data_IF_232606753689
#
_entry.id   IF_232606753689
#
_cell.length_a   1.000
_cell.length_b   1.000
_cell.length_c   1.000
_cell.angle_alpha   90.00
_cell.angle_beta   90.00
_cell.angle_gamma   90.00
#
_symmetry.space_group_name_H-M   'P 1'
#
loop_
_entity.id
_entity.type
_entity.pdbx_description
1 polymer ?
#
# COMPACT_ATOMS: atom_id res chain seq x y z
N UNK A 1 -37.44 -17.60 30.48
CA UNK A 1 -37.96 -16.09 31.10
C UNK A 1 -36.94 -15.03 30.41
N UNK A 2 -37.23 -14.79 29.62
CA UNK A 2 -36.57 -13.55 28.54
C UNK A 2 -36.21 -12.67 29.59
N UNK A 3 -35.16 -11.99 30.41
CA UNK A 3 -35.42 -10.94 30.71
C UNK A 3 -35.24 -9.61 29.86
N UNK A 4 -35.60 -8.21 30.44
CA UNK A 4 -35.93 -7.37 29.43
C UNK A 4 -34.59 -6.75 29.56
N UNK A 5 -33.79 -6.33 29.38
CA UNK A 5 -32.40 -5.60 29.85
C UNK A 5 -32.56 -4.31 29.74
N UNK A 6 -32.96 -3.59 30.70
CA UNK A 6 -33.51 -2.41 30.66
C UNK A 6 -32.62 -1.58 30.21
N UNK A 7 -32.92 -0.60 29.16
CA UNK A 7 -32.10 -0.05 27.88
C UNK A 7 -31.10 1.27 29.21
N UNK A 8 -29.94 0.84 29.77
CA UNK A 8 -29.58 1.23 30.39
C UNK A 8 -28.92 2.59 29.55
N UNK A 9 -29.10 3.68 29.77
CA UNK A 9 -28.41 4.81 28.92
C UNK A 9 -27.02 5.28 29.15
N UNK A 10 -26.55 4.23 28.10
CA UNK A 10 -25.35 4.42 27.74
C UNK A 10 -24.87 6.07 27.88
N UNK A 11 -23.53 6.22 28.11
CA UNK A 11 -23.04 7.47 28.07
C UNK A 11 -21.16 7.19 28.12
N UNK A 12 -21.02 8.56 26.73
CA UNK A 12 -19.42 8.99 27.09
C UNK A 12 -18.75 9.92 27.18
N UNK A 13 -17.78 10.07 28.10
CA UNK A 13 -17.21 11.07 28.06
C UNK A 13 -16.11 11.51 27.38
N UNK A 14 -16.08 12.74 26.48
CA UNK A 14 -15.35 12.88 25.27
C UNK A 14 -15.55 12.36 23.98
N UNK A 15 -16.40 11.82 23.46
CA UNK A 15 -16.54 10.78 22.29
C UNK A 15 -15.80 11.63 21.10
N UNK A 16 -15.34 10.88 20.46
CA UNK A 16 -14.56 10.99 18.96
C UNK A 16 -14.66 10.21 18.07
N UNK A 17 -15.07 10.61 16.74
CA UNK A 17 -14.91 9.85 15.54
C UNK A 17 -13.88 10.29 14.51
N UNK A 18 -12.99 9.73 14.77
CA UNK A 18 -11.63 9.46 13.84
C UNK A 18 -12.02 8.82 12.08
N UNK A 19 -11.76 9.44 11.06
CA UNK A 19 -11.02 9.07 9.89
C UNK A 19 -9.87 9.46 9.21
N UNK A 20 -9.11 8.21 9.10
CA UNK A 20 -7.68 8.24 8.15
C UNK A 20 -7.58 7.99 7.01
N UNK A 21 -7.79 8.56 6.43
CA UNK A 21 -7.01 8.76 4.63
C UNK A 21 -6.24 8.46 4.11
N UNK A 22 -5.68 7.75 3.45
CA UNK A 22 -4.41 7.48 2.64
C UNK A 22 -4.42 7.72 1.17
N UNK A 23 -3.69 8.24 0.25
CA UNK A 23 -2.85 7.98 -0.64
C UNK A 23 -1.88 8.07 -1.02
N UNK A 24 -1.51 7.36 -1.84
CA UNK A 24 -0.11 7.33 -2.84
C UNK A 24 0.55 8.87 -3.36
N UNK A 25 1.03 9.60 -2.85
CA UNK A 25 1.85 10.78 -3.51
C UNK A 25 2.50 10.52 -4.70
N UNK A 26 3.62 9.64 -5.01
CA UNK A 26 5.02 9.41 -5.35
C UNK A 26 5.27 8.13 -5.19
N UNK A 27 4.93 7.66 -6.46
CA UNK A 27 5.20 6.51 -7.01
C UNK A 27 6.25 6.01 -8.73
N UNK A 28 7.28 4.94 -8.47
CA UNK A 28 7.80 4.53 -9.24
C UNK A 28 7.22 5.17 -11.19
N UNK A 29 7.79 5.66 -11.67
CA UNK A 29 7.12 6.08 -12.71
C UNK A 29 6.10 6.94 -13.14
N UNK A 30 5.71 7.73 -12.08
CA UNK A 30 5.30 8.68 -11.94
C UNK A 30 5.54 10.34 -12.53
N UNK A 31 5.07 11.00 -13.49
CA UNK A 31 5.56 11.83 -13.41
C UNK A 31 5.73 13.55 -12.29
N UNK A 32 6.02 14.00 -12.07
CA UNK A 32 6.19 15.34 -11.51
C UNK A 32 4.92 16.02 -12.11
N UNK A 33 4.21 16.49 -12.93
CA UNK A 33 2.74 16.81 -13.49
C UNK A 33 1.46 15.84 -12.34
N UNK A 34 1.79 14.37 -12.29
CA UNK A 34 0.98 13.58 -11.66
C UNK A 34 1.04 13.61 -10.43
N UNK A 35 2.02 13.91 -9.76
CA UNK A 35 2.43 14.41 -8.22
C UNK A 35 1.37 15.31 -8.15
N UNK A 36 1.71 16.17 -8.72
CA UNK A 36 1.31 17.67 -8.26
C UNK A 36 -0.31 18.11 -8.35
N UNK A 37 -0.95 16.84 -9.61
CA UNK A 37 -2.28 16.38 -9.54
C UNK A 37 -2.94 15.98 -8.27
N UNK A 38 -1.62 14.82 -7.58
CA UNK A 38 -2.48 14.53 -6.81
C UNK A 38 -2.45 15.47 -5.50
N UNK A 39 -1.73 15.98 -5.57
CA UNK A 39 -1.31 17.28 -4.20
C UNK A 39 -2.55 17.73 -4.38
N UNK A 40 -2.47 18.32 -5.84
CA UNK A 40 -3.99 19.78 -5.58
C UNK A 40 -5.20 18.99 -5.43
N UNK A 41 -5.33 17.48 -5.71
CA UNK A 41 -7.01 17.18 -5.24
C UNK A 41 -6.66 17.06 -4.13
N UNK A 42 -6.17 16.29 -3.67
CA UNK A 42 -6.33 16.25 -1.89
C UNK A 42 -6.09 17.47 -1.17
N UNK A 43 -5.89 18.82 -1.15
CA UNK A 43 -5.77 19.88 -0.92
C UNK A 43 -7.06 20.81 -1.32
N UNK A 44 -7.01 20.55 -2.15
CA UNK A 44 -8.58 21.23 -2.83
C UNK A 44 -9.89 20.58 -2.01
N UNK A 45 -9.92 19.10 -1.05
CA UNK A 45 -10.60 18.73 -0.70
C UNK A 45 -10.44 19.10 0.96
N UNK A 46 -9.42 19.09 1.49
CA UNK A 46 -9.12 20.04 2.65
C UNK A 46 -9.72 21.40 2.93
N UNK A 47 -9.35 22.10 1.66
CA UNK A 47 -9.69 22.99 1.61
C UNK A 47 -10.58 24.36 1.13
N UNK A 48 -11.64 22.98 1.21
CA UNK A 48 -12.99 23.08 0.46
C UNK A 48 -13.59 24.41 -0.69
N UNK A 49 -11.70 23.94 -1.69
CA UNK A 49 -11.58 24.44 -3.05
C UNK A 49 -11.36 26.70 -3.04
N UNK A 50 -11.17 26.42 -1.54
CA UNK A 50 -9.73 27.50 -1.17
C UNK A 50 -8.49 27.63 -1.46
N UNK A 51 -8.13 26.76 -2.54
CA UNK A 51 -6.54 26.26 -2.73
C UNK A 51 -6.12 27.67 -3.45
N UNK A 52 -4.85 28.19 -3.04
CA UNK A 52 -4.42 29.24 -4.00
C UNK A 52 -3.19 28.59 -4.42
N UNK A 53 -2.14 29.29 -5.33
CA UNK A 53 -0.93 28.68 -5.76
C UNK A 53 0.21 28.98 -4.27
N UNK A 54 -0.34 30.45 -4.00
CA UNK A 54 0.84 30.80 -2.76
C UNK A 54 1.00 29.26 -1.54
N UNK A 55 0.03 29.27 -1.69
CA UNK A 55 -0.51 28.02 -0.54
C UNK A 55 -0.04 26.85 -0.74
N UNK A 56 -0.14 26.63 -2.17
CA UNK A 56 0.23 25.21 -2.74
C UNK A 56 1.88 24.77 -2.95
N UNK A 57 2.67 26.42 -2.88
CA UNK A 57 3.92 26.49 -2.99
C UNK A 57 4.41 26.46 -1.43
N UNK A 58 3.94 26.77 -0.41
CA UNK A 58 4.25 26.33 0.94
C UNK A 58 4.20 25.01 1.23
N UNK A 59 3.13 24.37 0.71
CA UNK A 59 2.88 23.01 1.33
C UNK A 59 4.01 22.07 0.29
N UNK A 60 3.95 22.56 -0.57
CA UNK A 60 5.21 22.15 -1.19
C UNK A 60 6.47 21.92 -0.49
N UNK A 61 7.23 23.32 -0.03
CA UNK A 61 7.99 23.69 0.49
C UNK A 61 8.22 22.79 1.98
N UNK A 62 7.28 22.44 2.38
CA UNK A 62 7.47 21.84 3.81
C UNK A 62 7.58 20.48 3.68
N UNK A 63 7.03 19.70 2.20
CA UNK A 63 7.30 18.23 1.79
C UNK A 63 8.69 18.15 1.44
N UNK A 64 9.89 18.91 1.58
CA UNK A 64 11.14 19.04 1.13
C UNK A 64 12.05 18.29 2.27
N UNK A 65 11.46 18.17 3.20
CA UNK A 65 12.54 17.50 4.70
C UNK A 65 12.67 15.82 4.86
N UNK A 66 13.91 15.89 5.12
CA UNK A 66 13.78 14.05 5.04
C UNK A 66 13.10 13.18 6.19
N UNK A 67 12.60 13.89 6.38
CA UNK A 67 11.95 12.99 7.70
C UNK A 67 10.45 12.19 7.45
N UNK A 68 10.58 11.16 8.03
CA UNK A 68 9.30 10.11 7.70
C UNK A 68 8.15 10.25 8.26
N UNK A 69 8.08 11.41 8.61
CA UNK A 69 6.74 12.15 9.33
C UNK A 69 6.86 13.96 9.31
N UNK A 70 6.16 14.32 7.99
CA UNK A 70 5.91 15.42 7.80
C UNK A 70 4.61 15.99 8.13
N UNK A 71 4.52 16.92 9.53
CA UNK A 71 3.25 17.86 9.59
C UNK A 71 3.04 18.97 8.19
N UNK A 72 1.89 19.06 7.16
CA UNK A 72 1.69 19.89 6.07
C UNK A 72 1.40 21.25 6.74
N UNK A 73 0.45 21.15 7.58
CA UNK A 73 0.01 22.59 8.38
C UNK A 73 1.17 23.50 9.34
N UNK A 74 1.30 24.61 9.36
CA UNK A 74 1.75 25.72 10.01
C UNK A 74 0.99 25.34 11.74
N UNK A 75 0.05 25.06 12.16
CA UNK A 75 -0.66 25.22 13.52
C UNK A 75 -1.14 23.46 13.45
N UNK A 76 -0.61 22.47 12.75
CA UNK A 76 -0.66 21.27 12.32
C UNK A 76 -1.93 20.92 11.89
N UNK A 77 -3.44 21.39 12.06
CA UNK A 77 -4.72 20.97 12.33
C UNK A 77 -5.67 22.15 11.83
N UNK A 78 -6.44 22.04 10.92
CA UNK A 78 -7.34 23.21 9.93
C UNK A 78 -8.53 22.84 10.52
N UNK A 79 -9.22 23.81 11.38
CA UNK A 79 -10.65 23.51 12.28
C UNK A 79 -11.32 23.49 11.20
N UNK A 80 -12.57 23.05 11.54
CA UNK A 80 -13.89 22.72 10.36
C UNK A 80 -14.29 23.78 10.72
N UNK A 81 -15.59 24.42 9.99
CA UNK A 81 -16.36 25.53 10.01
C UNK A 81 -17.75 25.00 10.79
N UNK A 82 -18.33 25.93 12.07
CA UNK A 82 -19.62 25.26 12.58
C UNK A 82 -20.53 24.88 11.50
N UNK A 83 -21.28 23.80 11.73
CA UNK A 83 -21.91 22.87 13.27
C UNK A 83 -20.38 22.26 14.13
N UNK A 84 -19.78 21.82 13.38
CA UNK A 84 -19.31 20.37 13.87
C UNK A 84 -17.45 20.92 14.10
N UNK A 85 -17.33 20.52 15.66
CA UNK A 85 -16.66 20.40 16.82
C UNK A 85 -15.42 19.42 16.25
N UNK A 86 -14.50 19.67 15.17
CA UNK A 86 -13.43 18.91 14.27
C UNK A 86 -12.76 19.76 13.90
N UNK A 87 -11.00 19.08 13.28
CA UNK A 87 -10.13 19.73 12.53
C UNK A 87 -9.65 18.52 10.91
N UNK A 88 -9.06 18.94 10.47
CA UNK A 88 -8.26 18.07 9.64
C UNK A 88 -7.13 17.87 10.25
N UNK A 89 -5.95 17.00 10.00
CA UNK A 89 -4.65 16.90 10.36
C UNK A 89 -3.85 15.94 9.27
N UNK A 90 -3.51 16.83 8.50
CA UNK A 90 -2.67 16.44 6.76
C UNK A 90 -1.39 16.10 7.62
N UNK A 91 -0.53 15.19 6.96
CA UNK A 91 0.40 14.84 7.07
C UNK A 91 0.98 13.71 5.73
N UNK A 92 2.26 14.06 5.72
CA UNK A 92 3.37 13.15 4.60
C UNK A 92 3.73 12.18 5.44
N UNK A 93 4.06 11.12 5.01
CA UNK A 93 4.40 9.35 4.93
C UNK A 93 5.49 9.30 4.30
N UNK A 94 6.68 9.42 4.05
CA UNK A 94 7.23 9.16 3.00
C UNK A 94 6.54 9.46 1.45
N UNK A 95 6.69 8.69 0.78
CA UNK A 95 5.54 8.43 -0.11
C UNK A 95 4.24 8.92 -0.58
N UNK A 96 3.66 9.05 0.57
CA UNK A 96 1.87 8.85 1.13
C UNK A 96 1.75 10.16 1.80
N UNK A 97 0.61 10.72 1.02
CA UNK A 97 0.07 11.28 1.57
C UNK A 97 -1.17 10.84 2.90
N UNK A 98 -1.22 11.06 3.88
CA UNK A 98 -2.71 10.62 5.16
C UNK A 98 -3.09 12.38 5.29
N UNK A 99 -4.39 11.80 6.17
CA UNK A 99 -5.59 12.66 6.37
C UNK A 99 -5.90 11.97 7.09
N UNK A 100 -6.28 13.01 8.11
CA UNK A 100 -7.11 12.56 9.95
C UNK A 100 -8.54 13.42 9.67
N UNK A 101 -9.64 13.27 9.63
CA UNK A 101 -10.62 13.92 9.62
C UNK A 101 -11.30 13.80 11.58
N UNK A 102 -11.15 14.59 12.42
CA UNK A 102 -11.63 14.55 13.44
C UNK A 102 -12.11 15.02 13.85
N UNK A 103 -13.81 14.14 14.62
CA UNK A 103 -15.20 15.56 14.83
C UNK A 103 -15.16 14.67 16.29
N UNK A 104 -15.60 15.82 17.28
CA UNK A 104 -15.76 15.56 18.67
C UNK A 104 -17.61 15.80 18.64
N UNK A 105 -18.09 14.91 19.86
CA UNK A 105 -19.46 14.98 19.55
C UNK A 105 -20.48 16.33 20.46
N UNK A 106 -19.28 17.16 20.65
CA UNK A 106 -19.96 18.83 21.04
C UNK A 106 -20.42 19.25 19.97
N UNK A 107 -21.57 20.06 20.27
CA UNK A 107 -22.19 21.06 19.46
C UNK A 107 -21.28 22.19 19.21
N UNK A 108 -21.17 22.92 18.57
CA UNK A 108 -20.25 24.46 18.81
C UNK A 108 -21.13 25.21 18.99
N UNK A 109 -22.48 24.48 19.70
CA UNK A 109 -23.18 25.95 20.27
C UNK A 109 -23.42 25.51 21.98
N UNK A 110 -22.93 25.97 22.52
CA UNK A 110 -23.17 26.00 24.37
C UNK A 110 -24.29 26.33 24.96
N UNK A 111 -25.51 26.11 23.71
CA UNK A 111 -26.87 26.75 23.96
C UNK A 111 -27.94 25.32 24.45
N UNK A 112 -27.26 24.48 23.04
CA UNK A 112 -28.08 23.05 23.28
C UNK A 112 -28.26 22.22 24.61
N UNK A 113 -29.26 21.46 24.08
CA UNK A 113 -29.39 20.35 25.05
C UNK A 113 -28.86 19.30 25.22
N UNK A 114 -28.29 18.48 26.32
CA UNK A 114 -27.72 17.78 25.78
C UNK A 114 -27.97 16.64 24.79
N UNK A 115 -27.42 16.33 24.07
CA UNK A 115 -27.65 15.15 23.23
C UNK A 115 -27.46 14.22 23.62
N UNK A 116 -28.14 12.92 23.48
CA UNK A 116 -27.94 11.46 23.75
C UNK A 116 -26.76 10.81 23.38
N UNK A 117 -26.15 9.76 23.45
CA UNK A 117 -25.02 9.17 22.97
C UNK A 117 -25.16 9.43 21.47
N UNK A 118 -26.64 8.37 21.11
CA UNK A 118 -26.90 8.09 19.64
C UNK A 118 -27.06 9.42 18.75
N UNK A 119 -27.28 10.47 19.47
CA UNK A 119 -27.12 11.72 18.73
C UNK A 119 -25.85 12.31 18.56
N UNK A 120 -24.94 12.35 19.19
CA UNK A 120 -23.59 12.91 18.82
C UNK A 120 -23.19 12.18 18.51
N UNK A 121 -23.22 10.24 17.99
CA UNK A 121 -22.46 9.38 17.79
C UNK A 121 -23.39 9.77 15.80
N UNK A 122 -24.42 10.17 15.92
CA UNK A 122 -24.74 10.48 14.21
C UNK A 122 -24.50 11.71 13.85
N UNK A 123 -23.73 12.89 14.80
CA UNK A 123 -23.61 14.16 14.52
C UNK A 123 -22.00 14.34 14.12
N UNK A 124 -21.15 13.32 14.90
CA UNK A 124 -19.99 12.98 14.64
C UNK A 124 -20.00 12.49 13.43
N UNK A 125 -20.14 11.20 12.97
CA UNK A 125 -20.38 11.03 11.66
C UNK A 125 -20.75 11.56 10.60
N UNK A 126 -21.75 12.78 10.83
CA UNK A 126 -22.40 13.91 9.27
C UNK A 126 -20.68 14.37 9.38
N UNK A 127 -20.23 15.04 10.79
CA UNK A 127 -19.52 15.97 10.13
C UNK A 127 -18.12 15.38 9.63
N UNK A 128 -17.69 14.16 9.88
CA UNK A 128 -16.53 13.19 9.54
C UNK A 128 -17.00 13.12 8.04
N UNK A 129 -18.20 12.74 7.29
CA UNK A 129 -18.84 12.01 6.05
C UNK A 129 -18.27 13.74 5.22
N UNK A 130 -18.82 14.73 5.68
CA UNK A 130 -19.20 15.51 4.75
C UNK A 130 -17.74 15.98 4.90
N UNK A 131 -16.79 16.17 5.89
CA UNK A 131 -15.60 16.90 5.33
C UNK A 131 -14.54 15.79 4.84
N UNK A 132 -14.76 14.71 4.52
CA UNK A 132 -14.28 13.34 4.12
C UNK A 132 -14.65 13.41 2.62
N UNK A 133 -16.28 13.58 1.85
CA UNK A 133 -16.38 13.23 1.16
C UNK A 133 -15.28 13.78 -0.58
N UNK A 134 -14.63 14.64 -0.39
CA UNK A 134 -14.01 15.38 -1.43
C UNK A 134 -12.79 14.59 -1.17
N UNK A 135 -11.95 14.30 -0.09
CA UNK A 135 -10.63 13.48 -0.14
C UNK A 135 -10.88 11.91 -0.89
N UNK A 136 -10.09 11.66 -1.88
CA UNK A 136 -10.25 10.44 -2.36
C UNK A 136 -10.09 9.02 -1.54
N UNK A 137 -8.66 9.18 -0.29
CA UNK A 137 -8.42 7.74 0.15
C UNK A 137 -8.01 7.13 -0.60
N UNK A 138 -7.82 7.10 -1.84
CA UNK A 138 -7.48 5.52 -2.76
C UNK A 138 -6.98 4.51 -2.50
N UNK A 139 -5.77 4.60 -1.56
CA UNK A 139 -4.92 3.62 -0.90
C UNK A 139 -5.80 3.20 0.37
N UNK A 140 -6.85 3.64 0.74
CA UNK A 140 -8.03 3.05 1.76
C UNK A 140 -7.36 3.95 3.37
N UNK A 141 -8.88 3.23 4.05
CA UNK A 141 -9.47 4.10 5.25
C UNK A 141 -9.23 3.80 6.10
N UNK A 142 -9.54 3.91 7.69
CA UNK A 142 -9.13 3.43 8.91
C UNK A 142 -9.94 4.28 9.79
N UNK A 143 -11.09 3.59 10.71
CA UNK A 143 -12.08 4.28 11.37
C UNK A 143 -11.19 4.36 13.11
N UNK A 144 -11.54 5.38 13.80
CA UNK A 144 -11.14 5.31 15.27
C UNK A 144 -12.28 6.15 15.62
N UNK A 145 -13.00 5.43 16.44
CA UNK A 145 -14.24 5.92 17.65
C UNK A 145 -13.38 5.43 18.78
N UNK A 146 -13.42 6.48 19.84
CA UNK A 146 -12.91 6.37 21.30
C UNK A 146 -13.60 7.37 22.38
N UNK A 147 -14.07 7.20 23.21
CA UNK A 147 -13.91 7.82 24.60
C UNK A 147 -13.91 7.46 25.79
N UNK A 148 -14.28 8.21 27.13
CA UNK A 148 -13.82 7.65 28.60
C UNK A 148 -14.97 7.32 28.67
N UNK A 149 -15.37 6.09 29.85
CA UNK A 149 -16.62 5.43 30.26
C UNK A 149 -16.85 6.56 31.59
N UNK A 150 -18.20 6.57 31.89
CA UNK A 150 -18.41 7.68 32.93
C UNK A 150 -18.48 7.04 34.11
N UNK A 151 -18.01 5.92 34.79
CA UNK A 151 -17.88 5.13 35.62
C UNK A 151 -17.40 3.45 35.06
N UNK A 152 -16.64 2.95 36.50
CA UNK A 152 -16.15 1.79 36.48
C UNK A 152 -17.23 0.15 35.97
N UNK A 153 -18.52 0.68 36.68
CA UNK A 153 -19.69 -0.26 36.43
C UNK A 153 -19.97 -0.42 34.78
N UNK A 154 -20.18 0.74 33.83
CA UNK A 154 -20.27 0.81 32.54
C UNK A 154 -19.82 -0.70 31.46
N UNK A 155 -19.87 -1.70 31.11
CA UNK A 155 -19.25 -2.45 30.13
C UNK A 155 -18.85 -2.21 29.36
N UNK A 156 -17.62 -2.07 28.62
CA UNK A 156 -16.39 -1.70 27.45
C UNK A 156 -17.21 -2.33 26.60
N UNK A 157 -17.56 -3.92 26.38
CA UNK A 157 -17.79 -4.79 25.48
C UNK A 157 -19.49 -4.08 25.05
N UNK A 158 -20.83 -3.96 25.93
CA UNK A 158 -21.87 -3.77 25.94
C UNK A 158 -21.72 -2.12 24.93
N UNK A 159 -21.03 -1.45 25.95
CA UNK A 159 -20.50 0.07 25.00
C UNK A 159 -20.01 0.02 23.72
N UNK A 160 -19.13 -0.86 23.30
CA UNK A 160 -18.49 -0.90 22.25
C UNK A 160 -19.88 -1.68 20.86
N UNK A 161 -20.09 -2.74 21.65
CA UNK A 161 -21.81 -3.38 20.95
C UNK A 161 -22.77 -2.00 20.57
N UNK A 162 -22.84 -0.86 21.48
CA UNK A 162 -23.68 0.02 20.59
C UNK A 162 -22.88 1.11 20.28
N UNK A 163 -22.13 1.83 20.30
CA UNK A 163 -21.39 2.64 19.18
C UNK A 163 -20.87 1.76 17.90
N UNK A 164 -20.82 0.45 17.09
CA UNK A 164 -20.72 -0.46 16.25
C UNK A 164 -22.17 -0.17 15.31
N UNK A 165 -23.21 -0.34 16.51
CA UNK A 165 -24.79 -0.50 15.93
C UNK A 165 -25.34 0.82 15.52
N UNK A 166 -24.84 1.66 16.26
CA UNK A 166 -25.22 3.19 16.20
C UNK A 166 -24.72 3.72 15.11
N UNK A 167 -23.00 3.81 15.01
CA UNK A 167 -22.79 4.16 13.92
C UNK A 167 -22.35 3.82 12.14
N UNK A 168 -23.09 2.41 12.84
CA UNK A 168 -22.91 1.66 10.93
C UNK A 168 -22.20 2.03 10.18
N UNK A 169 -20.94 1.94 10.68
CA UNK A 169 -19.92 2.17 9.62
C UNK A 169 -19.39 1.13 8.62
N UNK A 170 -19.76 0.09 8.88
CA UNK A 170 -20.17 -1.36 7.78
C UNK A 170 -21.49 -1.38 7.29
N UNK A 171 -21.43 -1.99 5.57
CA UNK A 171 -22.58 -2.20 5.22
C UNK A 171 -23.41 -3.57 6.37
N UNK A 172 -24.91 -3.47 6.45
CA UNK A 172 -25.45 -4.04 7.11
C UNK A 172 -24.56 -5.06 8.52
N UNK A 173 -24.05 -3.72 9.73
CA UNK A 173 -23.51 -4.17 10.40
C UNK A 173 -23.84 -5.52 11.17
N UNK A 174 -22.64 -6.11 11.86
CA UNK A 174 -23.37 -7.80 12.69
C UNK A 174 -22.12 -7.77 13.69
N UNK A 175 -22.10 -6.94 14.82
CA UNK A 175 -20.98 -7.34 15.92
C UNK A 175 -20.22 -8.86 15.84
N UNK A 176 -21.07 -10.21 15.74
CA UNK A 176 -20.85 -10.82 15.93
C UNK A 176 -19.49 -11.35 14.87
N UNK A 177 -19.88 -11.06 13.77
CA UNK A 177 -19.30 -11.42 12.50
C UNK A 177 -18.27 -9.98 12.12
N UNK A 178 -18.00 -8.91 12.83
CA UNK A 178 -17.43 -7.76 12.40
C UNK A 178 -16.26 -7.57 13.66
N UNK A 179 -16.68 -8.00 14.79
CA UNK A 179 -15.48 -7.96 15.86
C UNK A 179 -14.83 -8.88 15.71
N UNK A 180 -13.37 -9.16 15.50
CA UNK A 180 -12.58 -9.93 15.54
C UNK A 180 -11.69 -9.92 16.42
N UNK A 181 -11.23 -9.07 17.21
CA UNK A 181 -9.89 -8.76 18.19
C UNK A 181 -10.24 -7.79 19.47
N UNK A 182 -10.08 -8.19 20.38
CA UNK A 182 -9.93 -7.08 21.45
C UNK A 182 -8.69 -7.34 21.96
N UNK A 183 -8.28 -6.12 22.88
CA UNK A 183 -6.56 -5.50 23.64
C UNK A 183 -6.69 -4.55 24.66
N UNK A 184 -5.50 -4.43 24.87
CA UNK A 184 -5.41 -3.19 25.72
C UNK A 184 -4.41 -2.11 25.46
N UNK A 185 -4.49 -0.98 25.83
CA UNK A 185 -3.26 0.26 25.74
C UNK A 185 -3.85 1.30 26.58
N UNK A 186 -3.02 1.82 27.44
CA UNK A 186 -2.78 2.52 28.67
C UNK A 186 -4.33 2.87 29.21
N UNK A 187 -4.57 1.42 29.10
CA UNK A 187 -5.47 1.21 30.49
C UNK A 187 -7.01 1.05 29.45
N UNK A 188 -7.26 1.57 28.08
CA UNK A 188 -8.17 1.32 27.59
C UNK A 188 -8.54 -0.04 26.86
N UNK A 189 -9.81 -0.33 26.79
CA UNK A 189 -10.37 -1.39 26.58
C UNK A 189 -10.51 -1.06 24.47
N UNK A 190 -9.80 -1.91 24.14
CA UNK A 190 -9.39 -1.96 22.96
C UNK A 190 -10.44 -2.96 21.99
N UNK A 191 -11.08 -2.67 20.96
CA UNK A 191 -11.88 -3.82 20.19
C UNK A 191 -11.88 -3.63 18.11
N UNK A 192 -10.93 -4.70 17.97
CA UNK A 192 -10.62 -3.99 16.77
C UNK A 192 -12.03 -5.06 15.56
N UNK A 193 -12.68 -4.02 14.28
CA UNK A 193 -13.53 -4.19 13.53
C UNK A 193 -13.23 -4.42 12.29
N UNK A 194 -13.29 -5.42 11.24
CA UNK A 194 -12.48 -5.54 9.94
C UNK A 194 -13.66 -6.39 9.19
N UNK A 195 -13.77 -6.18 7.64
CA UNK A 195 -14.27 -7.05 7.02
C UNK A 195 -13.60 -6.96 5.96
N UNK A 196 -13.19 -8.55 5.67
CA UNK A 196 -12.21 -8.12 4.50
C UNK A 196 -12.94 -8.21 3.09
N UNK A 197 -12.15 -7.11 1.98
CA UNK A 197 -12.47 -7.40 0.78
C UNK A 197 -13.26 -8.63 0.29
N UNK A 198 -13.32 -8.24 -0.69
CA UNK A 198 -14.42 -9.57 -1.10
C UNK A 198 -14.18 -9.98 -3.06
N UNK A 199 -14.09 -8.60 -3.34
CA UNK A 199 -13.85 -8.28 -4.58
C UNK A 199 -12.38 -7.77 -5.11
N UNK A 200 -11.79 -8.21 -6.04
CA UNK A 200 -10.26 -8.11 -6.45
C UNK A 200 -10.95 -7.30 -7.60
N UNK A 201 -11.27 -6.00 -7.51
CA UNK A 201 -11.11 -4.57 -8.73
C UNK A 201 -9.92 -3.94 -8.68
N UNK A 202 -9.19 -4.14 -8.18
CA UNK A 202 -7.78 -3.30 -7.60
C UNK A 202 -8.15 -1.84 -7.12
N UNK A 203 -9.21 -1.70 -5.97
CA UNK A 203 -9.65 -1.01 -4.73
C UNK A 203 -9.54 -1.86 -3.40
N UNK A 204 -8.69 -0.87 -2.83
CA UNK A 204 -8.93 -1.44 -1.64
C UNK A 204 -10.00 -1.08 -0.85
N UNK A 205 -11.44 -2.21 -0.70
CA UNK A 205 -12.59 -2.08 -0.32
C UNK A 205 -12.83 -2.64 1.13
N UNK A 206 -11.33 -2.73 1.88
CA UNK A 206 -11.52 -3.11 3.22
C UNK A 206 -11.77 -2.63 4.43
N UNK A 207 -13.03 -2.86 5.30
CA UNK A 207 -13.84 -2.34 6.03
C UNK A 207 -12.79 -2.30 7.40
N UNK A 208 -12.64 -1.15 8.36
CA UNK A 208 -11.65 -1.28 9.72
C UNK A 208 -11.51 -0.19 10.26
N UNK A 209 -12.30 -0.24 11.41
CA UNK A 209 -12.59 0.09 12.64
C UNK A 209 -12.05 0.17 14.32
N UNK A 210 -11.57 0.76 14.37
CA UNK A 210 -10.69 0.35 16.09
C UNK A 210 -12.04 1.09 16.90
N UNK A 211 -12.16 0.84 17.63
CA UNK A 211 -13.01 0.99 19.19
C UNK A 211 -11.83 1.05 20.25
N UNK A 212 -11.63 2.42 20.89
CA UNK A 212 -10.65 2.66 22.21
C UNK A 212 -11.81 2.92 22.96
N UNK A 213 -12.22 2.60 24.34
CA UNK A 213 -12.55 2.87 24.87
C UNK A 213 -12.01 2.96 26.84
N UNK A 214 -11.70 4.33 27.29
CA UNK A 214 -11.21 4.74 28.21
C UNK A 214 -11.82 4.42 29.38
N UNK A 215 -10.99 4.32 30.81
CA UNK A 215 -11.55 4.34 31.89
C UNK A 215 -11.80 5.34 32.66
N UNK A 216 -12.74 5.36 33.34
CA UNK A 216 -12.96 6.91 34.03
C UNK A 216 -12.21 7.55 35.20
N UNK A 217 -11.23 6.57 35.74
CA UNK A 217 -10.52 7.40 36.52
C UNK A 217 -9.10 8.16 36.01
N UNK A 218 -9.15 8.22 34.39
CA UNK A 218 -7.86 9.10 33.77
C UNK A 218 -8.47 10.29 34.00
N UNK A 219 -7.56 11.33 34.11
CA UNK A 219 -8.03 12.76 34.20
C UNK A 219 -8.07 13.17 32.97
N UNK A 220 -8.98 14.22 32.55
CA UNK A 220 -8.97 15.09 30.97
C UNK A 220 -7.34 15.19 30.32
N UNK A 221 -6.21 15.90 31.45
CA UNK A 221 -4.86 15.51 30.89
C UNK A 221 -3.93 14.18 30.71
N UNK A 222 -4.13 13.58 31.28
CA UNK A 222 -3.98 11.86 31.08
C UNK A 222 -4.30 11.60 29.63
N UNK A 223 -5.49 11.76 29.29
CA UNK A 223 -6.37 11.10 28.43
C UNK A 223 -5.84 11.77 26.77
N UNK A 224 -5.24 13.09 27.20
CA UNK A 224 -5.11 14.18 26.17
C UNK A 224 -3.68 13.77 25.92
N UNK A 225 -2.64 13.74 26.74
CA UNK A 225 -1.44 13.05 26.42
C UNK A 225 -1.38 11.51 25.65
N UNK A 226 -2.00 10.78 25.89
CA UNK A 226 -1.97 9.12 25.51
C UNK A 226 -2.58 9.07 24.31
N UNK A 227 -3.89 10.12 24.13
CA UNK A 227 -4.73 10.39 22.96
C UNK A 227 -3.30 11.19 21.64
N UNK A 228 -2.18 12.15 22.14
CA UNK A 228 -1.70 12.46 21.21
C UNK A 228 -0.65 11.73 21.02
N UNK A 229 -0.48 10.77 21.51
CA UNK A 229 0.76 9.35 21.74
C UNK A 229 0.01 8.66 20.51
N UNK A 230 -1.16 8.24 20.94
CA UNK A 230 -2.12 7.03 20.06
C UNK A 230 -2.41 7.21 18.80
N UNK A 231 -2.85 8.63 18.46
CA UNK A 231 -2.85 9.27 16.97
C UNK A 231 -2.09 9.23 16.36
N UNK A 232 -0.31 9.11 17.01
CA UNK A 232 0.47 9.34 15.79
C UNK A 232 1.33 7.90 15.79
N UNK A 233 0.73 6.96 16.57
CA UNK A 233 1.30 5.51 16.10
C UNK A 233 -0.09 4.55 15.42
N UNK A 234 -1.52 5.01 15.53
CA UNK A 234 -2.45 4.96 14.50
C UNK A 234 -2.38 5.30 13.21
N UNK A 235 -1.91 6.58 13.16
CA UNK A 235 -1.45 7.22 11.96
C UNK A 235 -0.79 6.44 10.88
N UNK A 236 0.33 5.76 11.60
CA UNK A 236 1.60 4.92 11.02
C UNK A 236 0.80 3.51 10.83
N UNK A 237 0.42 3.04 11.92
CA UNK A 237 0.03 1.90 12.20
C UNK A 237 -0.79 1.38 10.65
N UNK A 238 -2.20 2.44 10.90
CA UNK A 238 -3.24 2.40 9.47
C UNK A 238 -2.72 2.58 8.18
N UNK A 239 -1.68 3.14 8.07
CA UNK A 239 -0.94 3.74 7.11
C UNK A 239 -0.33 2.13 6.11
N UNK A 240 0.59 1.97 7.24
CA UNK A 240 1.62 0.55 6.35
C UNK A 240 0.11 -0.58 6.00
N UNK A 241 -0.90 -1.12 6.96
CA UNK A 241 -1.79 -2.28 6.89
C UNK A 241 -2.43 -1.69 5.95
N UNK A 242 -2.73 -0.13 5.10
CA UNK A 242 -3.55 0.27 4.30
C UNK A 242 -2.35 0.21 2.88
N UNK A 243 -1.57 0.18 2.81
CA UNK A 243 -0.50 0.39 2.05
C UNK A 243 0.18 -1.10 1.62
N UNK A 244 -0.49 -2.18 2.33
CA UNK A 244 -0.07 -3.41 1.81
C UNK A 244 -1.40 -4.05 1.41
N UNK A 245 -2.56 -3.72 2.30
CA UNK A 245 -3.44 -3.91 1.46
C UNK A 245 -4.19 -3.53 -0.29
N UNK A 246 -3.71 -2.16 -0.11
CA UNK A 246 -3.85 -1.81 -1.58
C UNK A 246 -2.77 -2.51 -2.62
N UNK A 247 -1.36 -2.54 -2.32
CA UNK A 247 -0.69 -3.05 -3.20
C UNK A 247 -1.21 -4.39 -3.17
N UNK A 248 -1.52 -5.26 -2.10
CA UNK A 248 -1.74 -6.43 -2.53
C UNK A 248 -3.04 -6.23 -3.80
N UNK A 249 -3.95 -5.84 -3.46
CA UNK A 249 -5.23 -5.62 -4.53
C UNK A 249 -4.27 -5.07 -5.78
N UNK A 250 -3.56 -4.01 -5.98
CA UNK A 250 -3.07 -3.64 -7.18
C UNK A 250 -2.57 -5.26 -7.79
N UNK A 251 -1.88 -6.07 -7.52
CA UNK A 251 -1.14 -6.95 -7.11
C UNK A 251 -2.42 -8.35 -8.56
N UNK A 252 -3.51 -8.18 -8.33
CA UNK A 252 -4.22 -8.43 -9.13
C UNK A 252 -4.29 -8.40 -10.61
N UNK A 253 -4.69 -7.21 -10.65
CA UNK A 253 -4.89 -6.39 -12.04
C UNK A 253 -3.38 -6.91 -12.73
N UNK A 254 -1.94 -6.61 -12.28
CA UNK A 254 -0.71 -6.73 -12.80
C UNK A 254 -0.83 -8.29 -13.09
N UNK A 255 -1.23 -9.44 -12.31
CA UNK A 255 -1.36 -10.49 -12.59
C UNK A 255 -1.97 -10.92 -13.52
N UNK A 256 -3.46 -10.08 -14.11
CA UNK A 256 -4.43 -10.61 -14.96
C UNK A 256 -3.76 -9.82 -16.08
N UNK A 257 -2.51 -8.86 -16.24
CA UNK A 257 -2.08 -8.80 -18.09
C UNK A 257 -1.10 -9.46 -17.49
N UNK A 258 -0.46 -9.99 -16.73
CA UNK A 258 0.69 -11.27 -17.26
C UNK A 258 0.06 -12.38 -17.73
N UNK A 259 -0.97 -13.07 -17.31
CA UNK A 259 -1.46 -14.32 -17.47
C UNK A 259 -1.67 -14.11 -19.03
N UNK A 260 -2.58 -12.93 -19.67
CA UNK A 260 -3.08 -12.46 -20.88
C UNK A 260 -2.06 -13.18 -21.98
N UNK A 261 -1.08 -12.14 -21.26
CA UNK A 261 0.73 -11.84 -22.07
C UNK A 261 0.59 -13.58 -22.08
N UNK A 262 0.74 -14.39 -21.44
CA UNK A 262 1.15 -15.70 -20.94
C UNK A 262 0.62 -16.38 -22.29
N UNK A 263 -0.88 -16.33 -22.52
CA UNK A 263 -1.25 -16.98 -23.33
C UNK A 263 -0.82 -16.42 -24.97
N UNK A 264 -0.57 -15.65 -25.22
CA UNK A 264 0.13 -15.18 -26.60
C UNK A 264 1.00 -15.62 -26.76
N UNK A 265 2.62 -15.99 -25.49
CA UNK A 265 3.59 -16.65 -25.79
C UNK A 265 3.63 -18.02 -25.91
N UNK A 266 2.02 -18.67 -25.25
CA UNK A 266 2.03 -19.93 -25.63
C UNK A 266 1.46 -20.20 -27.30
N UNK A 267 0.46 -19.21 -27.62
CA UNK A 267 0.19 -19.53 -28.72
C UNK A 267 1.23 -19.46 -30.00
N UNK A 268 2.34 -18.49 -29.35
CA UNK A 268 3.78 -18.36 -30.37
C UNK A 268 4.50 -19.18 -30.45
N UNK A 269 5.01 -19.93 -29.52
CA UNK A 269 5.65 -21.08 -29.13
C UNK A 269 4.90 -22.83 -29.65
N UNK A 270 3.78 -22.83 -29.76
CA UNK A 270 2.94 -24.22 -30.09
C UNK A 270 2.66 -23.74 -31.68
N UNK A 271 2.93 -22.74 -32.50
CA UNK A 271 2.73 -22.48 -33.90
C UNK A 271 4.19 -22.30 -34.34
N UNK A 272 5.63 -22.33 -33.84
CA UNK A 272 6.70 -22.33 -34.31
C UNK A 272 6.92 -24.03 -35.15
N UNK A 273 7.08 -24.75 -34.30
CA UNK A 273 7.49 -26.09 -35.17
C UNK A 273 6.65 -26.11 -36.42
N UNK A 274 5.03 -25.64 -36.84
CA UNK A 274 4.48 -25.68 -38.58
C UNK A 274 5.22 -24.83 -38.98
N UNK A 275 6.41 -23.47 -38.66
CA UNK A 275 6.71 -22.72 -39.36
C UNK A 275 8.18 -22.90 -40.02
N UNK A 276 8.95 -23.82 -39.60
CA UNK A 276 10.03 -24.18 -39.44
C UNK A 276 10.03 -25.78 -40.27
N UNK A 277 9.03 -26.70 -40.31
CA UNK A 277 9.08 -27.60 -40.18
C UNK A 277 8.68 -27.78 -42.04
N UNK A 278 8.34 -27.05 -42.36
CA UNK A 278 7.89 -26.47 -44.11
C UNK A 278 9.17 -26.96 -45.14
N UNK A 279 8.63 -26.90 -46.31
CA UNK A 279 10.22 -27.61 -47.17
C UNK A 279 10.64 -25.66 -48.02
N UNK A 280 9.96 -24.86 -47.31
CA UNK A 280 10.24 -23.45 -47.27
C UNK A 280 10.21 -22.52 -46.38
N UNK A 281 11.25 -22.37 -45.19
CA UNK A 281 10.79 -21.67 -44.42
C UNK A 281 9.82 -19.77 -44.64
N UNK A 282 8.95 -20.08 -44.32
CA UNK A 282 8.25 -18.53 -44.70
C UNK A 282 8.81 -17.35 -43.10
N UNK A 283 9.25 -16.63 -43.64
CA UNK A 283 10.02 -15.40 -42.94
C UNK A 283 9.61 -14.33 -43.12
N UNK A 284 8.30 -14.22 -43.82
CA UNK A 284 7.24 -13.44 -43.49
C UNK A 284 6.64 -13.54 -42.15
N UNK A 285 6.08 -14.20 -42.03
CA UNK A 285 5.44 -14.90 -40.75
C UNK A 285 6.31 -15.20 -39.58
N UNK A 286 7.21 -15.63 -39.56
CA UNK A 286 8.70 -15.44 -38.47
C UNK A 286 8.77 -13.86 -38.08
N UNK A 287 8.85 -12.84 -39.34
CA UNK A 287 9.37 -11.80 -38.88
C UNK A 287 7.79 -10.87 -38.23
N UNK A 288 6.76 -11.46 -38.67
CA UNK A 288 5.13 -10.94 -37.79
C UNK A 288 5.08 -11.55 -36.25
N UNK A 289 5.24 -12.55 -36.27
CA UNK A 289 5.10 -13.46 -34.79
C UNK A 289 6.22 -12.93 -34.21
N UNK A 290 8.10 -12.36 -34.78
CA UNK A 290 8.92 -11.78 -34.01
C UNK A 290 8.59 -10.24 -33.38
N UNK A 291 8.09 -9.74 -33.98
CA UNK A 291 7.39 -8.04 -34.15
C UNK A 291 6.26 -8.46 -33.03
N UNK A 292 5.20 -9.35 -32.97
CA UNK A 292 4.61 -9.19 -31.67
C UNK A 292 4.93 -10.28 -30.51
N UNK A 293 5.74 -11.10 -30.69
CA UNK A 293 6.58 -11.26 -29.60
C UNK A 293 7.88 -10.20 -28.71
N UNK A 294 8.23 -9.44 -29.71
CA UNK A 294 8.96 -8.07 -29.27
C UNK A 294 7.76 -7.10 -28.47
N UNK A 295 6.34 -6.83 -29.19
CA UNK A 295 5.28 -5.77 -28.26
C UNK A 295 5.15 -6.55 -27.45
N UNK A 296 5.29 -7.80 -27.11
CA UNK A 296 4.57 -8.03 -25.66
C UNK A 296 5.70 -8.63 -24.28
N UNK A 297 7.16 -8.45 -25.28
CA UNK A 297 8.22 -8.87 -24.11
C UNK A 297 8.21 -7.34 -22.95
N UNK A 298 7.79 -5.84 -23.95
CA UNK A 298 8.56 -4.93 -23.29
C UNK A 298 7.35 -4.80 -22.36
N UNK A 299 5.86 -4.81 -22.18
CA UNK A 299 5.13 -4.95 -21.36
C UNK A 299 5.58 -6.00 -20.02
N UNK A 300 5.53 -7.26 -20.66
CA UNK A 300 5.43 -8.13 -19.41
C UNK A 300 6.91 -7.91 -18.52
N UNK A 301 8.20 -7.56 -19.30
CA UNK A 301 9.03 -7.27 -18.46
C UNK A 301 8.82 -6.03 -17.43
N UNK A 302 8.23 -4.88 -17.53
CA UNK A 302 7.92 -4.05 -17.09
C UNK A 302 6.70 -4.56 -15.94
N UNK A 303 5.67 -4.86 -16.36
CA UNK A 303 4.56 -5.66 -15.20
C UNK A 303 5.41 -6.99 -14.20
N UNK A 304 6.42 -7.72 -14.64
CA UNK A 304 7.31 -8.12 -13.45
C UNK A 304 7.50 -7.38 -12.86
N UNK A 305 8.72 -6.47 -13.23
CA UNK A 305 9.12 -5.46 -12.52
C UNK A 305 8.35 -4.76 -10.91
N UNK A 306 7.04 -4.10 -11.51
CA UNK A 306 5.90 -4.14 -11.33
C UNK A 306 5.48 -4.88 -10.02
N UNK A 307 5.33 -6.53 -10.42
CA UNK A 307 4.97 -7.36 -9.58
C UNK A 307 6.56 -7.68 -8.20
N UNK A 308 7.37 -7.31 -8.54
CA UNK A 308 8.54 -7.82 -7.43
C UNK A 308 8.86 -6.52 -6.68
N UNK A 309 8.61 -4.92 -7.52
CA UNK A 309 8.26 -3.82 -6.39
C UNK A 309 6.62 -4.13 -5.40
N UNK A 310 5.94 -4.82 -5.90
CA UNK A 310 4.60 -4.73 -4.93
C UNK A 310 4.88 -5.60 -3.97
N UNK A 311 5.85 -6.76 -3.76
CA UNK A 311 6.26 -7.47 -3.10
C UNK A 311 7.46 -7.15 -1.78
N UNK A 312 8.01 -6.45 -2.36
CA UNK A 312 9.38 -5.60 -1.51
C UNK A 312 8.53 -4.45 -0.66
N UNK A 313 7.21 -4.04 -1.19
CA UNK A 313 6.57 -3.06 -0.75
C UNK A 313 5.88 -3.56 0.44
N UNK A 314 5.58 -4.95 -0.11
CA UNK A 314 4.36 -5.40 1.31
C UNK A 314 5.64 -5.61 2.28
N UNK A 315 6.66 -6.83 1.90
CA UNK A 315 7.82 -6.62 2.97
C UNK A 315 8.11 -5.49 4.32
N UNK A 316 8.40 -4.25 3.86
CA UNK A 316 8.96 -3.34 4.10
C UNK A 316 7.62 -2.73 4.90
N UNK A 317 6.87 -2.82 4.57
CA UNK A 317 5.17 -2.06 5.51
C UNK A 317 5.05 -3.15 6.34
N UNK A 318 5.48 -4.23 5.93
CA UNK A 318 5.20 -5.00 7.19
C UNK A 318 6.20 -5.42 8.70
N UNK A 319 7.35 -4.63 8.08
CA UNK A 319 8.55 -4.70 8.81
C UNK A 319 8.61 -4.07 10.30
N UNK A 320 7.73 -2.16 9.05
CA UNK A 320 7.48 -1.76 10.01
C UNK A 320 6.17 -1.08 10.54
N UNK A 321 5.35 -2.08 10.34
CA UNK A 321 4.29 -2.05 11.34
C UNK A 321 4.61 -3.26 12.40
N UNK A 322 5.30 -4.20 12.25
CA UNK A 322 5.78 -4.91 13.33
C UNK A 322 6.55 -4.20 14.37
N UNK A 323 7.26 -3.35 13.90
CA UNK A 323 7.89 -2.13 14.94
C UNK A 323 7.65 -1.36 15.39
N UNK A 324 6.29 -0.89 14.50
CA UNK A 324 5.69 0.21 15.36
C UNK A 324 4.74 -0.33 16.20
N UNK A 325 3.94 -1.55 16.62
CA UNK A 325 3.63 -2.63 17.46
C UNK A 325 4.58 -2.63 18.65
N UNK A 326 5.92 -3.36 18.21
CA UNK A 326 7.11 -3.13 19.32
C UNK A 326 6.95 -1.71 19.76
N UNK A 327 6.93 -0.82 19.65
CA UNK A 327 7.38 0.60 19.72
C UNK A 327 6.12 0.81 20.85
N UNK A 328 4.73 0.59 20.56
CA UNK A 328 3.82 0.45 21.47
C UNK A 328 3.78 -0.17 22.62
N UNK A 329 4.19 -1.42 22.72
CA UNK A 329 4.68 -2.17 23.93
C UNK A 329 5.54 -1.71 24.78
N UNK A 330 6.91 -1.37 23.93
CA UNK A 330 7.39 -0.56 25.00
C UNK A 330 7.07 0.57 25.56
N UNK A 331 5.94 1.10 25.15
CA UNK A 331 5.63 2.52 25.95
C UNK A 331 4.29 2.20 26.40
N UNK A 332 3.93 1.31 26.87
CA UNK A 332 2.80 0.30 27.42
C UNK A 332 3.24 -1.01 27.49
N UNK A 333 4.04 -1.56 28.99
CA UNK A 333 4.32 -2.87 29.22
C UNK A 333 3.26 -3.28 29.46
N UNK A 334 2.18 -3.15 30.22
CA UNK A 334 0.60 -3.90 30.25
C UNK A 334 0.26 -3.76 29.30
N UNK A 335 0.49 -3.14 27.80
CA UNK A 335 -0.71 -3.43 27.08
C UNK A 335 -0.80 -5.16 26.35
N UNK A 336 -2.02 -5.36 25.65
CA UNK A 336 -2.16 -6.54 24.90
C UNK A 336 -2.59 -5.67 23.52
N UNK A 337 -1.54 -6.03 22.68
CA UNK A 337 -2.30 -5.42 21.40
C UNK A 337 -1.70 -6.71 20.13
N UNK A 338 -1.86 -8.31 20.46
CA UNK A 338 -2.02 -9.36 20.09
C UNK A 338 -3.20 -9.53 19.11
N UNK A 339 -4.02 -8.95 19.26
CA UNK A 339 -4.92 -8.60 18.05
C UNK A 339 -4.71 -8.07 17.03
N UNK A 340 -3.88 -7.24 16.94
CA UNK A 340 -3.57 -6.60 15.73
C UNK A 340 -2.24 -7.14 15.28
N UNK A 341 -1.47 -7.98 16.23
CA UNK A 341 -0.41 -8.77 15.39
C UNK A 341 -1.14 -9.88 14.60
N UNK A 342 -2.22 -10.30 14.69
CA UNK A 342 -2.85 -11.42 14.12
C UNK A 342 -2.70 -10.44 12.12
N UNK A 343 -2.84 -9.25 12.67
CA UNK A 343 -2.40 -9.22 10.92
C UNK A 343 -1.35 -8.95 10.35
N UNK A 344 -0.05 -8.84 10.82
CA UNK A 344 1.35 -9.23 10.46
C UNK A 344 1.62 -10.68 10.38
N UNK A 345 0.78 -11.25 10.86
CA UNK A 345 0.50 -12.78 10.53
C UNK A 345 0.56 -13.07 9.16
N UNK A 346 -1.33 -12.78 8.77
CA UNK A 346 -2.09 -12.73 7.92
C UNK A 346 -1.30 -11.61 6.44
N UNK A 347 -0.49 -10.83 6.82
CA UNK A 347 0.01 -10.41 5.75
C UNK A 347 1.04 -10.99 5.09
N UNK A 348 1.85 -11.45 6.20
CA UNK A 348 3.37 -12.62 5.92
C UNK A 348 3.04 -13.92 5.23
N UNK A 349 1.56 -14.60 5.76
CA UNK A 349 1.53 -15.68 5.32
C UNK A 349 0.75 -15.92 4.18
N UNK A 350 -0.39 -15.14 4.17
CA UNK A 350 -1.09 -15.02 2.81
C UNK A 350 -0.52 -13.77 1.76
N UNK A 351 -0.24 -12.50 2.29
CA UNK A 351 -0.29 -11.58 1.23
C UNK A 351 1.12 -11.52 0.49
N UNK A 352 2.23 -11.85 1.43
CA UNK A 352 3.53 -11.57 0.84
C UNK A 352 3.81 -13.04 0.23
N UNK A 353 3.41 -13.73 0.87
CA UNK A 353 3.73 -15.56 0.29
C UNK A 353 3.21 -16.24 -1.22
N UNK A 354 1.78 -15.47 -1.12
CA UNK A 354 1.33 -15.52 -2.48
C UNK A 354 1.26 -14.66 -3.49
N UNK A 355 2.17 -13.55 -3.04
CA UNK A 355 2.81 -12.61 -4.23
C UNK A 355 4.16 -13.18 -4.58
N UNK A 356 4.58 -13.68 -3.84
CA UNK A 356 6.48 -14.16 -3.86
C UNK A 356 5.98 -15.64 -4.73
N UNK A 357 5.07 -16.42 -4.84
CA UNK A 357 4.84 -17.73 -5.37
C UNK A 357 4.07 -17.21 -6.80
N UNK A 358 3.45 -16.27 -7.01
CA UNK A 358 3.10 -15.69 -8.40
C UNK A 358 4.41 -14.81 -9.10
N UNK A 359 4.96 -14.39 -8.95
CA UNK A 359 6.13 -13.85 -8.71
C UNK A 359 6.88 -14.83 -9.67
N UNK A 360 7.32 -15.75 -8.73
CA UNK A 360 7.92 -16.88 -9.14
C UNK A 360 7.39 -17.71 -10.57
N UNK A 361 6.13 -17.99 -10.33
CA UNK A 361 5.25 -18.61 -11.25
C UNK A 361 5.41 -17.78 -12.62
N UNK A 362 5.35 -16.48 -12.67
CA UNK A 362 5.05 -15.28 -14.21
C UNK A 362 6.43 -15.33 -14.56
N UNK A 363 7.44 -15.14 -13.65
CA UNK A 363 9.13 -15.38 -14.18
C UNK A 363 9.32 -15.99 -14.94
N UNK A 364 9.14 -17.61 -14.51
CA UNK A 364 9.49 -18.56 -15.28
C UNK A 364 8.08 -18.66 -16.55
N UNK A 365 7.06 -18.14 -16.69
CA UNK A 365 6.30 -17.86 -17.76
C UNK A 365 6.76 -16.88 -19.06
N UNK A 366 8.19 -16.08 -18.56
CA UNK A 366 8.49 -14.97 -19.43
C UNK A 366 9.71 -16.04 -20.32
N UNK A 367 10.03 -17.14 -19.46
CA UNK A 367 11.59 -17.97 -19.94
C UNK A 367 11.33 -18.21 -21.39
N UNK A 368 9.62 -18.69 -21.80
CA UNK A 368 9.08 -19.29 -23.17
C UNK A 368 9.19 -17.81 -24.36
N UNK A 369 8.94 -16.86 -24.25
CA UNK A 369 9.42 -15.98 -24.75
C UNK A 369 10.20 -15.36 -24.90
N UNK A 370 11.53 -15.51 -24.20
CA UNK A 370 12.86 -15.42 -24.32
C UNK A 370 13.15 -15.95 -25.08
N UNK A 371 13.28 -17.38 -25.18
CA UNK A 371 14.04 -18.47 -25.93
C UNK A 371 12.91 -18.38 -27.38
N UNK A 372 11.90 -18.15 -27.66
CA UNK A 372 11.35 -17.61 -28.91
C UNK A 372 12.17 -16.89 -29.60
N UNK A 373 11.98 -15.71 -29.15
CA UNK A 373 12.37 -14.20 -29.78
C UNK A 373 14.27 -14.85 -30.34
N UNK A 374 14.79 -15.46 -29.14
CA UNK A 374 15.96 -15.90 -29.61
C UNK A 374 16.25 -17.16 -30.66
N UNK A 375 15.27 -17.59 -31.16
CA UNK A 375 15.30 -19.08 -31.79
C UNK A 375 14.57 -18.23 -33.35
N UNK A 376 13.55 -18.00 -32.69
CA UNK A 376 13.28 -16.94 -34.56
C UNK A 376 14.39 -16.17 -34.84
N UNK A 377 15.02 -15.01 -34.08
CA UNK A 377 15.62 -14.30 -34.56
C UNK A 377 17.19 -15.09 -35.31
N UNK A 378 17.47 -16.07 -34.76
CA UNK A 378 18.57 -17.80 -35.38
C UNK A 378 17.83 -17.90 -36.33
N UNK A 379 16.98 -18.20 -36.79
CA UNK A 379 16.44 -18.80 -38.08
C UNK A 379 15.82 -17.69 -39.41
N UNK A 380 16.00 -16.93 -38.91
CA UNK A 380 15.77 -15.57 -39.70
C UNK A 380 17.32 -14.70 -39.92
N UNK A 381 18.29 -15.06 -39.26
CA UNK A 381 19.71 -15.13 -39.63
C UNK A 381 20.59 -15.98 -40.71
N UNK A 382 19.84 -17.10 -40.26
CA UNK A 382 20.26 -18.10 -41.03
C UNK A 382 19.65 -18.86 -42.36
N UNK A 383 18.68 -18.06 -42.37
CA UNK A 383 18.23 -18.31 -43.59
C UNK A 383 18.20 -16.79 -44.60
N UNK A 384 18.72 -15.73 -43.98
CA UNK A 384 19.30 -15.26 -44.59
C UNK A 384 20.93 -14.84 -45.17
N UNK A 385 21.75 -15.62 -44.42
CA UNK A 385 22.85 -15.99 -44.64
C UNK A 385 22.57 -16.96 -45.78
N UNK A 386 22.32 -18.10 -45.99
CA UNK A 386 21.90 -18.43 -47.17
C UNK A 386 21.27 -18.24 -48.28
N UNK A 387 20.38 -16.91 -48.10
CA UNK A 387 20.06 -16.38 -49.64
C UNK A 387 20.59 -14.65 -50.52
N UNK A 388 21.28 -14.24 -49.62
CA UNK A 388 22.66 -13.37 -50.00
C UNK A 388 21.80 -12.03 -50.22
N UNK A 389 20.60 -11.79 -49.47
CA UNK A 389 19.50 -10.67 -49.58
C UNK A 389 19.50 -9.65 -48.26
N UNK A 390 19.83 -8.52 -48.21
CA UNK A 390 20.41 -6.81 -47.31
C UNK A 390 19.00 -6.43 -47.44
N UNK A 391 18.45 -6.74 -46.08
CA UNK A 391 17.61 -5.69 -45.65
C UNK A 391 18.06 -5.03 -44.23
N UNK A 392 17.44 -3.77 -43.99
CA UNK A 392 18.18 -2.67 -42.82
C UNK A 392 18.00 -3.65 -41.19
N UNK A 393 18.92 -3.04 -40.55
CA UNK A 393 19.57 -3.67 -39.23
C UNK A 393 18.94 -3.18 -38.01
N UNK A 394 17.65 -3.37 -37.55
CA UNK A 394 16.28 -2.92 -36.19
C UNK A 394 16.34 -3.56 -35.92
N UNK A 395 16.68 -5.05 -35.90
CA UNK A 395 15.61 -5.59 -35.09
C UNK A 395 16.16 -6.93 -33.99
N UNK A 396 17.99 -7.00 -34.12
CA UNK A 396 19.08 -7.91 -34.06
C UNK A 396 18.99 -7.37 -32.48
N UNK A 397 19.29 -5.70 -32.27
CA UNK A 397 19.35 -5.11 -31.23
C UNK A 397 18.12 -4.86 -30.44
N UNK A 398 16.98 -5.40 -30.20
CA UNK A 398 16.13 -5.11 -29.17
C UNK A 398 15.81 -7.04 -28.25
N UNK A 399 16.70 -7.81 -28.95
CA UNK A 399 16.84 -9.05 -28.07
C UNK A 399 17.74 -9.35 -27.23
N UNK A 400 18.87 -8.39 -27.34
CA UNK A 400 19.94 -8.58 -26.30
C UNK A 400 19.36 -7.86 -25.12
N UNK A 401 18.45 -6.94 -25.29
CA UNK A 401 18.26 -6.20 -23.93
C UNK A 401 16.77 -6.65 -22.89
N UNK A 402 16.15 -7.28 -23.70
CA UNK A 402 15.18 -7.73 -23.11
C UNK A 402 15.30 -8.88 -22.29
N UNK A 403 16.29 -9.71 -22.53
CA UNK A 403 16.69 -11.14 -20.84
C UNK A 403 17.41 -10.41 -19.91
N UNK A 404 18.40 -9.29 -19.88
CA UNK A 404 19.22 -9.18 -19.05
C UNK A 404 18.16 -8.15 -17.91
N UNK A 405 17.26 -6.99 -18.08
CA UNK A 405 16.65 -6.32 -17.31
C UNK A 405 15.49 -6.90 -16.24
N UNK A 406 14.75 -8.21 -16.77
CA UNK A 406 13.76 -8.75 -16.23
C UNK A 406 14.11 -9.88 -15.13
N UNK A 407 15.72 -10.12 -15.63
CA UNK A 407 16.51 -11.60 -14.44
C UNK A 407 16.99 -10.73 -13.54
N UNK A 408 17.42 -9.30 -14.03
CA UNK A 408 18.06 -9.14 -12.59
C UNK A 408 17.45 -8.22 -11.64
N UNK A 409 15.85 -8.34 -11.88
CA UNK A 409 14.94 -7.92 -10.94
C UNK A 409 14.65 -9.20 -9.83
N UNK A 410 14.34 -10.03 -10.22
CA UNK A 410 13.77 -11.24 -9.65
C UNK A 410 15.35 -12.25 -9.09
N UNK A 411 16.59 -12.33 -9.82
CA UNK A 411 17.07 -13.25 -8.89
C UNK A 411 18.08 -12.28 -8.38
N UNK A 412 18.17 -11.02 -8.01
CA UNK A 412 19.21 -10.16 -7.24
C UNK A 412 19.04 -10.45 -5.52
N UNK A 413 17.55 -10.13 -5.43
CA UNK A 413 17.48 -10.28 -4.20
C UNK A 413 17.52 -11.82 -3.50
N UNK A 414 17.93 -12.79 -3.86
CA UNK A 414 18.34 -14.34 -3.42
C UNK A 414 19.54 -13.98 -3.43
N UNK A 415 20.70 -13.35 -4.96
CA UNK A 415 22.11 -13.47 -4.81
C UNK A 415 22.63 -12.51 -3.69
N UNK A 416 22.11 -11.25 -3.39
CA UNK A 416 22.21 -10.32 -2.96
C UNK A 416 21.90 -10.67 -1.54
N UNK A 417 21.54 -11.60 -0.89
CA UNK A 417 21.07 -12.10 0.20
C UNK A 417 22.17 -13.32 0.87
N UNK A 418 22.74 -13.99 -0.48
CA UNK A 418 23.54 -14.80 -0.37
C UNK A 418 24.91 -14.22 -0.13
N UNK A 419 25.54 -13.13 -1.23
CA UNK A 419 26.26 -11.84 -1.07
C UNK A 419 26.60 -11.64 0.34
N UNK A 420 25.32 -11.39 0.96
CA UNK A 420 25.72 -10.53 2.31
C UNK A 420 26.06 -11.99 3.43
N UNK A 421 25.06 -12.87 3.37
CA UNK A 421 25.47 -13.71 3.85
C UNK A 421 26.66 -14.55 3.73
N UNK A 422 27.53 -14.40 2.93
CA UNK A 422 29.27 -14.35 2.85
C UNK A 422 30.28 -13.50 3.41
N UNK A 423 29.57 -11.92 3.24
CA UNK A 423 30.19 -11.09 3.78
C UNK A 423 30.29 -10.92 5.45
N UNK A 424 29.03 -11.12 5.76
CA UNK A 424 28.51 -10.90 7.34
C UNK A 424 27.87 -12.29 7.69
N UNK A 425 28.53 -13.29 8.30
CA UNK A 425 27.83 -14.32 8.44
C UNK A 425 27.18 -14.48 9.79
N UNK A 426 26.30 -14.59 10.30
CA UNK A 426 25.46 -14.46 11.17
C UNK A 426 25.87 -14.72 12.59
N UNK A 427 25.85 -14.15 13.88
CA UNK A 427 26.61 -14.49 14.73
C UNK A 427 26.43 -15.84 15.26
N UNK A 428 27.04 -16.60 15.77
CA UNK A 428 27.07 -18.16 16.41
C UNK A 428 25.54 -17.84 16.97
N UNK A 429 24.64 -18.78 16.58
CA UNK A 429 23.62 -18.97 17.63
C UNK A 429 22.48 -18.20 17.20
N UNK A 430 22.62 -17.81 15.89
CA UNK A 430 21.20 -16.78 15.29
C UNK A 430 20.89 -17.32 14.13
N UNK A 431 19.54 -17.45 13.75
CA UNK A 431 19.06 -17.80 12.26
C UNK A 431 18.95 -16.73 11.08
N UNK A 432 18.56 -16.04 11.90
CA UNK A 432 18.53 -14.95 11.22
C UNK A 432 19.79 -13.28 11.02
N UNK A 433 20.06 -12.72 9.76
CA UNK A 433 21.08 -11.68 9.96
C UNK A 433 20.63 -11.23 10.49
N UNK A 434 21.80 -9.74 10.63
CA UNK A 434 21.45 -8.28 11.00
C UNK A 434 20.64 -7.32 10.18
N UNK A 435 19.66 -6.28 11.05
CA UNK A 435 19.21 -5.60 10.18
C UNK A 435 19.58 -4.45 9.35
N UNK A 436 21.34 -4.48 9.76
CA UNK A 436 21.95 -3.77 8.21
C UNK A 436 22.37 -4.43 7.40
N UNK A 437 22.01 -6.17 7.05
CA UNK A 437 22.07 -7.07 6.36
C UNK A 437 21.34 -6.62 5.27
N UNK A 438 20.13 -6.13 5.70
CA UNK A 438 19.18 -6.26 4.43
C UNK A 438 18.97 -4.59 4.05
N UNK A 439 19.40 -3.56 4.34
CA UNK A 439 19.92 -2.45 4.14
C UNK A 439 20.89 -2.16 2.83
N UNK A 440 22.18 -3.24 3.64
CA UNK A 440 23.40 -3.36 2.08
C UNK A 440 23.17 -4.07 1.21
N UNK A 441 21.79 -5.34 1.41
CA UNK A 441 21.29 -5.80 0.32
C UNK A 441 20.82 -5.09 -0.79
N UNK A 442 19.55 -4.09 -0.08
CA UNK A 442 19.12 -2.99 -0.92
C UNK A 442 19.98 -2.00 -1.43
N UNK A 443 20.68 -1.50 -0.91
CA UNK A 443 21.85 -0.45 -1.64
C UNK A 443 22.55 -1.27 -2.76
N UNK A 444 23.23 -2.55 -2.42
CA UNK A 444 23.94 -2.88 -3.47
C UNK A 444 23.30 -3.44 -4.31
N UNK A 445 22.00 -4.15 -4.22
CA UNK A 445 20.71 -4.16 -5.63
C UNK A 445 20.76 -2.88 -6.31
N UNK A 446 20.04 -1.43 -5.52
CA UNK A 446 20.38 -0.55 -6.46
C UNK A 446 21.26 0.45 -6.95
N UNK A 447 22.85 -0.40 -6.40
CA UNK A 447 24.43 -0.18 -7.27
C UNK A 447 24.51 -0.45 -8.66
N UNK A 448 23.95 -1.75 -8.57
CA UNK A 448 24.56 -2.97 -9.78
C UNK A 448 23.44 -2.64 -10.57
N UNK A 449 22.00 -2.51 -10.12
CA UNK A 449 20.95 -1.80 -11.37
C UNK A 449 21.57 -0.70 -12.09
N UNK A 450 21.54 0.39 -11.34
CA UNK A 450 22.43 1.64 -11.75
C UNK A 450 23.51 1.15 -12.63
N UNK A 451 24.71 0.19 -12.25
CA UNK A 451 25.60 0.30 -12.99
C UNK A 451 25.19 -0.44 -14.36
N UNK A 452 24.60 -1.39 -14.57
CA UNK A 452 23.42 -2.10 -15.75
C UNK A 452 22.67 -0.98 -16.51
N UNK A 453 22.48 -0.38 -15.81
CA UNK A 453 21.60 0.95 -16.79
C UNK A 453 22.76 2.17 -17.25
N UNK A 454 23.59 1.91 -16.72
CA UNK A 454 24.76 3.05 -17.08
C UNK A 454 25.75 2.12 -18.69
N UNK A 455 25.73 0.84 -18.24
CA UNK A 455 26.55 -0.03 -19.12
C UNK A 455 25.95 -0.01 -20.68
N UNK A 456 24.96 -0.64 -20.44
CA UNK A 456 23.49 -0.38 -21.50
C UNK A 456 23.50 0.83 -22.38
N UNK A 457 23.19 2.07 -21.47
CA UNK A 457 23.32 3.19 -22.09
C UNK A 457 24.37 3.90 -23.03
N UNK A 458 25.47 3.25 -22.32
CA UNK A 458 26.82 3.77 -22.73
C UNK A 458 26.94 2.38 -24.40
N UNK A 459 26.43 1.29 -24.38
CA UNK A 459 26.86 0.20 -25.52
C UNK A 459 25.86 1.14 -26.44
N UNK A 460 24.09 1.37 -26.14
CA UNK A 460 23.81 1.83 -26.73
C UNK A 460 24.23 3.21 -27.74
N UNK A 461 24.59 4.17 -26.95
CA UNK A 461 25.11 5.22 -26.90
C UNK A 461 26.32 4.89 -27.82
N UNK A 462 27.30 4.09 -27.87
CA UNK A 462 28.48 3.92 -28.96
C UNK A 462 27.94 2.97 -30.20
N UNK A 463 26.98 2.45 -29.95
CA UNK A 463 26.04 1.70 -31.42
C UNK A 463 25.42 3.08 -32.64
N UNK A 464 24.74 3.66 -32.04
CA UNK A 464 24.45 5.34 -32.69
C UNK A 464 25.41 5.90 -32.52
N UNK A 465 26.53 5.99 -32.19
CA UNK A 465 28.01 6.70 -32.56
C UNK A 465 28.78 6.24 -33.68
N UNK A 466 28.63 4.78 -33.91
CA UNK A 466 29.18 4.48 -35.23
C UNK A 466 28.54 4.10 -36.45
N UNK A 467 27.15 5.02 -36.48
CA UNK A 467 26.63 4.94 -37.49
C UNK A 467 26.52 6.13 -38.44
N UNK A 468 27.00 7.44 -37.57
CA UNK A 468 26.80 8.60 -38.07
C UNK A 468 28.39 9.01 -38.09
#
# INVERSE_FOLDING_TARGET
MIDHDPKTDLTLHYPALDLFLYDLQDGLGKSAAAVDQKRRQVWQGILNGQLTEATLAEIKGREETLSGYIELLAEKRLRFSPPYDGYYYPVKLGDTFAVMVDCSGKPCDDAASPLSLAEQLQHMKAGVQEHARTIPGQMGQSWLIWGQLPDSSQSPGATARFLHDQLALFPSPNWDQDCRGQGRYHGATLFELQRPDQTPDGHNQHHYALIGLFPAHLSKGELQGIMGQFYRHLMRLFHYRNKILWVYEQSFQLKTSLKAATSTVQTLTEQLPGLITQPRVDLNSLQQNLATALQIAQPYATNLGYFAEQASTIEVNLQNYGLRLDAMEKQDPACDLVFLRHFEELAQEKYLAQLQTDEKILTAGFKPLENYTKTVTGIIDIERSKNERKLNLTIASASAGLGAASLAASTFNDQAKQLVAVWMPPPQGQTQPPVASYLISTALAFGVSASVGVLFAWLTYRLLRRRG
#
